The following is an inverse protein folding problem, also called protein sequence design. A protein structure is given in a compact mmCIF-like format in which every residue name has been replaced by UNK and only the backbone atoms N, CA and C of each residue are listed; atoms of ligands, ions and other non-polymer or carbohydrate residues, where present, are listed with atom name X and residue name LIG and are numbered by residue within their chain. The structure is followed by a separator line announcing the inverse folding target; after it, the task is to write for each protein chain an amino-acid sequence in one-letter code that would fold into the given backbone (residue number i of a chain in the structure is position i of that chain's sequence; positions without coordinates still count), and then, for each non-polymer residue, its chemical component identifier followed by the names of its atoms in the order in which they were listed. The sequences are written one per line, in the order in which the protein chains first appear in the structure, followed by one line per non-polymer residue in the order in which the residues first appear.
data_IF_325187012731
#
_entry.id   IF_325187012731
#
_cell.length_a   1.000
_cell.length_b   1.000
_cell.length_c   1.000
_cell.angle_alpha   90.00
_cell.angle_beta   90.00
_cell.angle_gamma   90.00
#
_symmetry.space_group_name_H-M   'P 1'
#
loop_
_entity.id
_entity.type
_entity.pdbx_description
1 polymer ?
#
# COMPACT_ATOMS: atom_id res chain seq x y z
N UNK A 1 -27.22 -19.35 -2.08
CA UNK A 1 -26.24 -18.80 -1.91
C UNK A 1 -26.56 -17.10 -1.44
N UNK A 2 -26.05 -16.51 -0.50
CA UNK A 2 -26.03 -14.88 -0.75
C UNK A 2 -25.13 -14.49 -1.82
N UNK A 3 -25.73 -13.17 -2.37
CA UNK A 3 -24.74 -12.52 -3.16
C UNK A 3 -23.61 -11.82 -2.60
N UNK A 4 -23.73 -12.00 -1.29
CA UNK A 4 -22.48 -11.28 -0.47
C UNK A 4 -21.02 -12.16 -0.60
N UNK A 5 -21.67 -13.45 -0.58
CA UNK A 5 -20.68 -14.82 -0.11
C UNK A 5 -19.91 -14.82 -1.95
N UNK A 6 -20.64 -14.77 -2.71
CA UNK A 6 -20.22 -14.59 -3.87
C UNK A 6 -19.00 -13.57 -4.46
N UNK A 7 -19.54 -12.61 -4.05
CA UNK A 7 -18.70 -11.10 -4.39
C UNK A 7 -17.28 -11.27 -3.45
N UNK A 8 -17.40 -11.66 -2.42
CA UNK A 8 -16.13 -11.92 -1.18
C UNK A 8 -15.59 -12.98 -2.44
N UNK A 9 -16.11 -14.48 -2.57
CA UNK A 9 -14.83 -15.35 -3.55
C UNK A 9 -14.36 -15.00 -4.51
N UNK A 10 -15.05 -13.82 -5.48
CA UNK A 10 -14.88 -13.21 -6.61
C UNK A 10 -13.61 -12.68 -6.40
N UNK A 11 -13.55 -11.68 -5.26
CA UNK A 11 -12.30 -10.75 -4.49
C UNK A 11 -11.19 -11.53 -4.27
N UNK A 12 -11.17 -13.07 -3.60
CA UNK A 12 -10.23 -13.45 -3.33
C UNK A 12 -8.59 -13.12 -3.48
N UNK A 13 -8.81 -13.51 -5.16
CA UNK A 13 -7.37 -12.76 -5.53
C UNK A 13 -6.71 -11.26 -5.57
N UNK A 14 -7.49 -10.72 -4.84
CA UNK A 14 -6.98 -9.10 -4.52
C UNK A 14 -7.07 -9.29 -2.22
N UNK A 15 -6.53 -10.34 -2.15
CA UNK A 15 -6.45 -10.73 -0.87
C UNK A 15 -7.88 -9.77 -0.13
N UNK A 16 -8.49 -10.87 0.57
CA UNK A 16 -9.86 -10.52 1.56
C UNK A 16 -9.69 -9.66 2.35
N UNK A 17 -8.03 -9.70 3.49
CA UNK A 17 -7.42 -8.64 4.16
C UNK A 17 -7.52 -7.17 3.97
N UNK A 18 -7.07 -7.18 2.52
CA UNK A 18 -7.44 -5.72 2.01
C UNK A 18 -8.89 -4.84 1.42
N UNK A 19 -9.57 -6.05 1.23
CA UNK A 19 -10.75 -6.14 0.75
C UNK A 19 -11.56 -5.08 1.84
N UNK A 20 -11.26 -6.01 3.29
CA UNK A 20 -11.85 -5.44 4.53
C UNK A 20 -11.55 -4.28 4.85
N UNK A 21 -10.00 -3.77 4.73
CA UNK A 21 -10.24 -2.46 4.87
C UNK A 21 -10.19 -1.48 3.96
N UNK A 22 -10.68 -1.54 3.14
CA UNK A 22 -11.85 -0.55 1.99
C UNK A 22 -12.83 -0.30 2.72
N UNK A 23 -13.55 1.07 2.94
CA UNK A 23 -14.67 1.39 3.86
C UNK A 23 -14.79 1.30 4.34
N UNK A 24 -13.46 0.87 5.81
CA UNK A 24 -13.61 0.09 7.48
C UNK A 24 -14.06 -1.49 7.16
N UNK A 25 -13.34 -1.79 6.51
CA UNK A 25 -13.72 -3.62 6.83
C UNK A 25 -15.06 -3.67 6.55
N UNK A 26 -16.58 -3.20 6.17
CA UNK A 26 -17.16 -3.57 6.08
C UNK A 26 -17.68 -4.66 4.68
N UNK A 27 -18.53 -5.38 5.34
CA UNK A 27 -19.19 -6.35 3.93
C UNK A 27 -20.44 -5.81 3.18
N UNK A 28 -20.10 -5.48 1.70
CA UNK A 28 -21.21 -4.72 0.64
C UNK A 28 -20.22 -3.79 0.22
N UNK A 29 -18.89 -3.76 0.50
CA UNK A 29 -18.00 -2.73 -0.32
C UNK A 29 -17.64 -3.23 -1.50
N UNK A 30 -17.89 -2.75 -2.50
CA UNK A 30 -18.18 -2.70 -3.94
C UNK A 30 -16.61 -2.03 -4.13
N UNK A 31 -15.61 -2.78 -4.76
CA UNK A 31 -14.49 -2.24 -5.61
C UNK A 31 -15.02 -1.58 -7.05
N UNK A 32 -14.42 -0.66 -6.96
CA UNK A 32 -14.36 0.58 -8.33
C UNK A 32 -13.14 0.31 -9.10
N UNK A 33 -12.07 0.28 -8.58
CA UNK A 33 -10.50 0.56 -9.28
C UNK A 33 -9.85 -0.11 -8.67
N UNK A 34 -9.02 -0.09 -9.22
CA UNK A 34 -7.47 -0.96 -8.87
C UNK A 34 -5.99 -0.32 -9.25
N UNK A 35 -5.24 0.07 -8.79
CA UNK A 35 -3.96 -0.09 -9.34
C UNK A 35 -2.78 0.26 -8.32
N UNK A 36 -1.48 -0.05 -9.58
CA UNK A 36 -0.05 -0.17 -8.84
C UNK A 36 0.99 0.39 -9.51
N UNK A 37 1.66 1.37 -8.81
CA UNK A 37 2.97 1.54 -9.53
C UNK A 37 4.73 1.55 -8.41
N UNK A 38 5.05 2.08 -8.66
CA UNK A 38 6.71 1.54 -8.29
C UNK A 38 7.68 2.52 -7.82
N UNK A 39 8.30 2.67 -6.82
CA UNK A 39 9.66 3.90 -6.89
C UNK A 39 10.37 3.33 -7.82
N UNK A 40 11.74 4.09 -8.10
CA UNK A 40 13.09 3.40 -9.01
C UNK A 40 13.76 3.97 -8.64
N UNK A 41 14.62 2.88 -7.20
CA UNK A 41 15.97 3.48 -6.79
C UNK A 41 16.91 2.87 -7.58
N UNK A 42 17.09 2.34 -8.77
CA UNK A 42 18.31 1.88 -9.42
C UNK A 42 18.52 0.53 -8.71
N UNK A 43 17.97 -0.03 -7.79
CA UNK A 43 18.35 -0.94 -7.14
C UNK A 43 17.49 -2.01 -7.10
N UNK A 44 17.55 -3.09 -6.69
CA UNK A 44 16.46 -3.93 -6.40
C UNK A 44 15.14 -3.92 -5.42
N UNK A 45 15.62 -2.90 -4.39
CA UNK A 45 15.08 -2.81 -3.16
C UNK A 45 14.12 -1.24 -3.38
N UNK A 46 12.79 -1.42 -3.81
CA UNK A 46 11.76 -0.48 -3.82
C UNK A 46 10.88 -0.49 -3.23
N UNK A 47 10.02 0.21 -3.33
CA UNK A 47 8.56 -0.08 -2.33
C UNK A 47 7.60 -0.17 -3.81
N UNK A 48 6.53 -0.46 -3.88
CA UNK A 48 5.16 -1.27 -4.63
C UNK A 48 4.17 -0.52 -3.44
N UNK A 49 3.64 0.49 -4.32
CA UNK A 49 2.11 0.85 -3.82
C UNK A 49 1.30 0.83 -4.84
N UNK A 50 0.29 -0.22 -3.61
CA UNK A 50 -0.94 -0.86 -4.47
C UNK A 50 -2.35 -0.03 -3.96
N UNK A 51 -3.62 0.35 -4.91
CA UNK A 51 -4.50 1.06 -4.21
C UNK A 51 -5.71 0.32 -4.55
N UNK A 52 -6.35 0.50 -3.96
CA UNK A 52 -8.21 -0.16 -4.36
C UNK A 52 -8.92 0.94 -3.86
N UNK A 53 -9.90 1.47 -4.80
CA UNK A 53 -11.05 2.33 -4.72
C UNK A 53 -11.76 1.05 -4.66
N UNK A 54 -13.37 1.72 -3.71
CA UNK A 54 -14.44 1.01 -3.14
C UNK A 54 -15.68 2.04 -2.87
N UNK A 55 -16.92 1.41 -2.94
CA UNK A 55 -17.75 2.25 -2.43
C UNK A 55 -18.74 1.55 -1.74
N UNK A 56 -18.87 2.05 -0.64
CA UNK A 56 -19.65 1.09 0.44
C UNK A 56 -21.38 0.84 -0.02
N UNK A 57 -22.02 0.59 0.67
CA UNK A 57 -23.82 0.14 0.56
C UNK A 57 -24.56 1.78 0.76
N UNK A 58 -23.87 2.55 1.39
CA UNK A 58 -24.63 3.90 1.34
C UNK A 58 -23.88 4.98 0.48
N UNK A 59 -23.00 4.55 -0.66
CA UNK A 59 -22.73 5.52 -1.87
C UNK A 59 -21.03 6.09 -1.43
N UNK A 60 -20.90 5.80 -0.02
CA UNK A 60 -19.73 6.38 0.56
C UNK A 60 -18.48 5.47 -0.28
N UNK A 61 -17.57 6.82 -1.03
CA UNK A 61 -16.36 6.37 -1.75
C UNK A 61 -14.91 6.33 -0.62
N UNK A 62 -14.12 5.55 -1.13
CA UNK A 62 -12.88 5.33 -0.28
C UNK A 62 -11.66 4.75 -0.68
N UNK A 63 -10.39 5.14 -0.76
CA UNK A 63 -9.03 4.31 -1.48
C UNK A 63 -8.53 4.01 -0.11
N UNK A 64 -8.12 2.64 -0.33
CA UNK A 64 -7.01 1.88 1.11
C UNK A 64 -5.97 1.95 -0.44
N UNK A 65 -4.53 2.18 0.54
CA UNK A 65 -3.04 2.23 0.01
C UNK A 65 -2.31 1.61 1.03
N UNK A 66 -1.78 0.18 0.13
CA UNK A 66 -0.60 -0.92 0.39
C UNK A 66 0.47 -0.43 -0.13
N UNK A 67 1.50 -0.12 0.85
CA UNK A 67 2.86 0.08 0.99
C UNK A 67 3.19 -0.95 1.17
N UNK A 68 4.50 -1.62 0.18
CA UNK A 68 5.10 -2.80 0.36
C UNK A 68 6.50 -2.46 0.12
N UNK A 69 7.53 -3.21 0.43
CA UNK A 69 8.74 -3.41 0.47
C UNK A 69 8.99 -4.56 -0.89
N UNK A 70 9.54 -4.43 -2.17
CA UNK A 70 10.21 -5.62 -3.33
C UNK A 70 11.28 -6.19 -2.33
N UNK A 71 11.52 -7.39 -3.09
CA UNK A 71 12.36 -8.52 -2.66
C UNK A 71 13.69 -7.76 -2.89
N UNK A 72 14.94 -8.24 -1.96
CA UNK A 72 16.07 -7.78 -1.99
C UNK A 72 17.39 -8.26 -0.89
N UNK A 73 18.85 -7.81 -0.98
CA UNK A 73 19.34 -8.40 0.39
C UNK A 73 19.33 -6.64 1.01
N UNK A 74 18.42 -6.82 2.49
CA UNK A 74 18.73 -6.14 3.37
C UNK A 74 19.59 -5.92 4.08
N UNK A 75 20.14 -5.17 4.46
CA UNK A 75 21.27 -4.91 5.35
C UNK A 75 20.02 -4.59 6.51
N UNK A 76 21.06 -4.51 7.91
CA UNK A 76 20.42 -4.10 9.27
C UNK A 76 20.13 -2.40 8.92
N UNK A 77 19.18 -1.59 9.23
CA UNK A 77 19.13 -0.45 9.30
C UNK A 77 17.84 0.13 9.57
N UNK A 78 17.20 0.97 9.28
CA UNK A 78 16.05 1.85 9.68
C UNK A 78 14.58 1.28 9.24
N UNK A 79 14.75 -0.30 9.55
CA UNK A 79 13.37 -0.59 9.59
C UNK A 79 11.67 0.01 10.03
N UNK A 80 12.03 0.56 10.80
CA UNK A 80 11.01 1.22 11.32
C UNK A 80 10.91 2.61 11.44
N UNK A 81 11.12 3.62 10.17
CA UNK A 81 11.68 4.44 10.16
C UNK A 81 9.98 5.22 9.79
N UNK A 82 9.04 4.06 9.65
CA UNK A 82 7.88 4.45 8.92
C UNK A 82 7.73 5.11 7.08
N UNK A 83 6.55 5.02 6.77
CA UNK A 83 5.48 5.61 6.02
C UNK A 83 4.64 6.76 5.58
N UNK A 84 5.18 7.59 5.16
CA UNK A 84 3.89 8.36 4.37
C UNK A 84 3.40 8.21 2.87
N UNK A 85 2.00 8.89 3.13
CA UNK A 85 1.52 8.50 2.09
C UNK A 85 0.30 10.42 2.09
N UNK A 86 0.67 10.61 0.80
CA UNK A 86 0.31 12.24 0.35
C UNK A 86 -1.02 11.47 -0.45
N UNK A 87 -2.54 12.01 -0.39
CA UNK A 87 -3.75 11.79 -1.58
C UNK A 87 -3.90 13.25 -1.33
N UNK A 88 -3.58 14.17 -2.49
CA UNK A 88 -3.59 15.26 -3.10
C UNK A 88 -3.41 16.38 -1.85
N UNK A 89 -2.46 16.18 -1.77
CA UNK A 89 -1.93 16.93 -0.54
C UNK A 89 -1.85 16.87 0.63
N UNK A 90 -3.06 16.31 1.08
CA UNK A 90 -2.97 15.83 2.47
C UNK A 90 -2.28 15.02 2.78
N UNK A 91 -1.31 14.51 4.04
CA UNK A 91 0.06 13.60 4.44
C UNK A 91 -0.91 12.65 5.45
N UNK A 92 -0.93 11.67 4.89
CA UNK A 92 -0.94 10.45 6.85
C UNK A 92 0.07 9.21 6.57
N UNK A 93 0.74 9.57 8.04
CA UNK A 93 2.16 8.54 8.72
C UNK A 93 1.70 7.52 9.02
N UNK A 94 2.12 6.81 9.18
CA UNK A 94 2.07 4.71 10.13
C UNK A 94 3.39 4.95 10.48
N UNK A 95 3.98 4.51 11.68
CA UNK A 95 5.37 3.46 11.45
C UNK A 95 5.24 1.75 10.55
N UNK A 96 6.35 1.81 9.86
CA UNK A 96 6.24 0.69 9.27
C UNK A 96 5.91 -0.52 10.17
N UNK A 97 5.45 -1.69 9.31
CA UNK A 97 5.45 -2.88 10.08
C UNK A 97 7.10 -3.37 10.11
N UNK A 98 6.84 -4.73 11.30
CA UNK A 98 8.35 -5.14 10.96
C UNK A 98 8.60 -5.97 9.74
N UNK A 99 9.37 -5.57 8.74
CA UNK A 99 10.25 -6.52 8.08
C UNK A 99 10.23 -7.88 8.01
N UNK A 100 10.08 -8.80 7.93
CA UNK A 100 10.21 -10.51 8.22
C UNK A 100 11.57 -10.61 6.53
N UNK A 101 12.21 -10.55 7.15
CA UNK A 101 13.67 -11.58 6.28
C UNK A 101 14.34 -12.68 6.74
N UNK A 102 14.83 -13.88 5.74
CA UNK A 102 15.68 -14.80 6.64
C UNK A 102 16.97 -14.60 5.40
N UNK A 103 18.04 -14.84 5.64
CA UNK A 103 19.06 -14.72 5.69
C UNK A 103 19.50 -13.68 4.85
N UNK A 104 19.32 -12.57 5.14
CA UNK A 104 19.78 -11.10 4.83
C UNK A 104 18.90 -10.66 3.54
N UNK A 105 17.90 -11.45 3.19
CA UNK A 105 17.16 -11.17 2.13
C UNK A 105 15.75 -10.54 3.05
N UNK A 106 14.89 -9.83 2.24
CA UNK A 106 13.15 -9.69 2.11
C UNK A 106 12.41 -10.32 0.74
N UNK A 107 11.32 -10.55 1.19
CA UNK A 107 10.80 -10.49 -0.16
C UNK A 107 9.29 -9.57 -0.01
N UNK A 108 8.84 -9.56 -0.99
CA UNK A 108 7.28 -8.81 -0.77
C UNK A 108 6.89 -7.96 0.72
N UNK A 109 7.22 -7.41 1.67
CA UNK A 109 6.86 -7.35 2.64
C UNK A 109 5.86 -5.94 2.52
N UNK A 110 4.39 -5.64 3.01
CA UNK A 110 3.68 -4.56 3.54
C UNK A 110 4.09 -3.72 4.81
N UNK A 111 4.51 -2.42 4.13
CA UNK A 111 5.10 -1.81 5.52
C UNK A 111 4.66 -1.50 6.06
N UNK A 112 3.47 -0.60 5.48
CA UNK A 112 2.12 0.18 5.77
C UNK A 112 0.95 0.00 5.01
N UNK A 113 -0.87 -0.06 5.51
CA UNK A 113 -1.65 0.03 5.01
C UNK A 113 -2.37 1.62 5.31
N UNK A 114 -3.38 1.78 4.71
CA UNK A 114 -4.02 3.58 4.70
C UNK A 114 -5.33 3.37 4.11
N UNK A 115 -6.18 3.70 4.98
CA UNK A 115 -7.69 3.92 4.76
C UNK A 115 -7.93 5.24 4.71
N UNK A 116 -8.23 5.66 3.65
CA UNK A 116 -8.75 6.68 3.21
C UNK A 116 -9.80 7.04 2.95
N UNK A 117 -11.22 7.47 4.05
CA UNK A 117 -12.64 8.06 3.81
C UNK A 117 -12.47 8.83 2.56
N UNK A 118 -14.20 9.09 2.10
CA UNK A 118 -14.09 10.25 1.37
C UNK A 118 -13.52 11.21 0.02
N UNK A 119 -12.78 10.09 -0.99
CA UNK A 119 -12.07 10.57 -1.91
C UNK A 119 -12.77 9.57 -3.01
N UNK A 120 -12.80 10.81 -3.86
CA UNK A 120 -13.81 10.55 -4.98
C UNK A 120 -12.75 11.72 -6.64
N UNK A 121 -13.22 10.75 -7.57
CA UNK A 121 -12.17 11.00 -8.80
C UNK A 121 -11.02 10.66 -9.05
N UNK A 122 -9.73 11.69 -9.36
CA UNK A 122 -8.92 11.34 -10.33
C UNK A 122 -7.61 11.74 -8.59
N UNK A 123 -7.32 11.33 -7.92
CA UNK A 123 -6.07 11.63 -6.88
C UNK A 123 -4.94 11.12 -7.33
N UNK A 124 -3.81 12.61 -7.32
CA UNK A 124 -2.79 12.14 -6.40
C UNK A 124 -2.15 11.26 -5.83
N UNK A 125 -1.44 10.34 -5.71
CA UNK A 125 -1.04 9.60 -4.55
C UNK A 125 0.80 9.71 -4.54
N UNK A 126 1.57 10.07 -3.50
CA UNK A 126 2.69 9.97 -3.31
C UNK A 126 3.00 9.28 -1.99
N UNK A 127 3.79 8.18 -2.06
CA UNK A 127 4.52 7.91 -0.90
C UNK A 127 5.50 7.66 -0.66
N UNK A 128 6.41 7.70 0.12
CA UNK A 128 7.42 7.55 1.13
C UNK A 128 7.51 6.84 2.23
N UNK A 129 9.01 6.26 1.84
CA UNK A 129 9.40 5.03 2.97
C UNK A 129 10.68 5.78 3.28
N UNK A 130 10.78 6.18 4.83
CA UNK A 130 12.13 6.64 5.18
C UNK A 130 12.80 5.35 5.69
N UNK A 131 13.42 4.86 4.47
CA UNK A 131 14.29 3.22 4.94
C UNK A 131 15.64 4.26 5.41
N UNK A 132 16.32 5.23 4.89
CA UNK A 132 17.57 5.85 5.59
C UNK A 132 18.72 4.98 6.09
N UNK A 133 18.84 3.72 5.28
CA UNK A 133 19.84 2.77 5.50
C UNK A 133 20.50 2.46 4.39
N UNK A 134 21.43 1.08 4.72
CA UNK A 134 22.09 0.29 3.38
C UNK A 134 21.66 -0.44 3.18
N UNK A 135 21.91 -0.64 1.97
CA UNK A 135 21.26 -1.82 1.04
C UNK A 135 22.67 -2.15 -0.29
N UNK A 136 22.93 -3.71 0.12
CA UNK A 136 23.80 -4.19 -0.06
C UNK A 136 25.22 -3.18 -0.48
N UNK A 137 25.83 -2.16 0.64
CA UNK A 137 26.60 -1.45 0.56
C UNK A 137 26.06 -0.36 0.24
N UNK A 138 25.22 -0.32 -0.62
CA UNK A 138 24.78 1.39 -0.70
C UNK A 138 23.81 2.49 -0.12
N UNK A 139 24.20 3.26 0.56
CA UNK A 139 23.31 3.80 1.35
C UNK A 139 21.98 4.89 0.70
N UNK A 140 21.17 4.49 1.04
CA UNK A 140 19.60 5.25 0.29
C UNK A 140 19.17 5.77 1.40
N UNK A 141 18.72 6.63 1.03
CA UNK A 141 17.88 7.87 2.09
C UNK A 141 16.19 7.23 1.67
N UNK A 142 15.18 8.24 1.73
CA UNK A 142 14.07 8.40 1.49
C UNK A 142 13.85 7.32 -0.02
N UNK A 143 12.61 6.87 -0.17
CA UNK A 143 12.29 5.90 -1.33
C UNK A 143 10.88 6.80 -1.98
N UNK A 144 10.52 7.07 -3.16
CA UNK A 144 9.69 7.63 -3.25
C UNK A 144 9.04 6.94 -4.28
N UNK A 145 7.49 7.08 -4.49
CA UNK A 145 6.86 6.62 -5.58
C UNK A 145 5.74 7.32 -5.09
N UNK A 146 5.12 7.92 -6.91
CA UNK A 146 4.34 8.70 -7.12
C UNK A 146 3.30 8.19 -8.39
N UNK A 147 2.24 8.37 -7.86
CA UNK A 147 0.87 7.79 -9.17
C UNK A 147 0.02 8.48 -9.17
N UNK A 148 -1.05 8.23 -10.07
CA UNK A 148 -2.49 8.19 -10.06
C UNK A 148 -3.32 7.69 -9.41
N UNK A 149 -4.53 7.23 -8.90
CA UNK A 149 -5.65 6.67 -8.86
C UNK A 149 -6.76 7.66 -9.27
N UNK A 150 -7.81 6.43 -9.51
CA UNK A 150 -9.31 6.99 -9.57
C UNK A 150 -10.38 6.37 -8.72
N UNK A 151 -11.10 7.14 -8.17
CA UNK A 151 -11.73 6.44 -7.41
C UNK A 151 -13.39 7.15 -7.48
#
# INVERSE_FOLDING_TARGET
MDKKDIEKKSMTALEDDALENVAGGVDGVTLTGSGSFMSNTGTSLNIIVNWYAGVDIYGNRGLMIVVSATSGNLMAGSLLNGVEVSVNGMSYAASNNPINYSGGSISTNTLATFTIPNVYGSVSITAVWHFNGNYGGVPIGSIYASGMATV
#
